data_IF_829238988850
#
_entry.id   IF_829238988850
#
_cell.length_a   1.000
_cell.length_b   1.000
_cell.length_c   1.000
_cell.angle_alpha   90.00
_cell.angle_beta   90.00
_cell.angle_gamma   90.00
#
_symmetry.space_group_name_H-M   'P 1'
#
loop_
_entity.id
_entity.type
_entity.pdbx_description
1 polymer ?
#
# COMPACT_ATOMS: atom_id res chain seq x y z
N UNK A 1 -18.38 -40.02 -52.49
CA UNK A 1 -19.91 -39.22 -52.32
C UNK A 1 -19.07 -37.60 -52.52
N UNK A 2 -19.92 -37.57 -53.39
CA UNK A 2 -21.08 -36.37 -53.76
C UNK A 2 -20.58 -34.83 -52.67
N UNK A 3 -20.04 -34.07 -54.45
CA UNK A 3 -20.55 -32.79 -54.77
C UNK A 3 -21.02 -31.90 -54.42
N UNK A 4 -20.91 -30.54 -54.72
CA UNK A 4 -21.78 -29.55 -54.86
C UNK A 4 -22.88 -29.09 -53.72
N UNK A 5 -22.66 -27.52 -53.38
CA UNK A 5 -22.98 -26.63 -53.67
C UNK A 5 -23.27 -25.47 -52.84
N UNK A 6 -22.42 -24.30 -53.38
CA UNK A 6 -23.04 -22.79 -54.07
C UNK A 6 -22.67 -21.41 -53.39
N UNK A 7 -22.25 -20.52 -53.76
CA UNK A 7 -22.56 -19.19 -54.36
C UNK A 7 -23.75 -18.75 -53.98
N UNK A 8 -24.41 -17.41 -53.95
CA UNK A 8 -23.68 -16.36 -54.50
C UNK A 8 -24.35 -14.87 -53.84
N UNK A 9 -23.52 -13.74 -53.66
CA UNK A 9 -23.96 -12.36 -53.92
C UNK A 9 -24.65 -11.95 -52.64
N UNK A 10 -23.88 -10.41 -52.74
CA UNK A 10 -24.68 -9.30 -52.34
C UNK A 10 -26.53 -9.01 -52.68
N UNK A 11 -26.86 -7.94 -52.13
CA UNK A 11 -27.09 -6.68 -52.03
C UNK A 11 -27.46 -5.99 -50.27
N UNK A 12 -26.82 -4.22 -50.20
CA UNK A 12 -27.37 -3.35 -49.05
C UNK A 12 -28.55 -2.89 -49.54
N UNK A 13 -29.28 -2.58 -48.59
CA UNK A 13 -30.41 -1.15 -48.27
C UNK A 13 -29.97 -1.07 -46.70
N UNK A 14 -29.82 0.50 -46.62
CA UNK A 14 -29.95 0.99 -45.13
C UNK A 14 -31.47 1.41 -45.55
N UNK A 15 -32.05 1.90 -44.24
CA UNK A 15 -33.20 2.49 -43.57
C UNK A 15 -33.32 2.84 -42.63
N UNK A 16 -32.98 3.60 -41.62
CA UNK A 16 -33.53 4.35 -40.09
C UNK A 16 -35.06 5.04 -41.08
N UNK A 17 -35.23 5.94 -39.84
CA UNK A 17 -36.77 5.37 -38.19
C UNK A 17 -37.74 5.81 -38.49
N UNK A 18 -38.80 5.20 -37.32
CA UNK A 18 -39.77 6.16 -36.93
C UNK A 18 -40.61 5.25 -35.80
N UNK A 19 -40.44 5.45 -34.58
CA UNK A 19 -41.40 6.54 -34.19
C UNK A 19 -42.72 5.93 -33.79
N UNK A 20 -43.73 5.57 -33.01
CA UNK A 20 -44.75 6.13 -32.34
C UNK A 20 -45.87 4.97 -31.90
N UNK A 21 -45.31 4.41 -30.07
CA UNK A 21 -46.59 5.20 -29.00
C UNK A 21 -47.78 4.46 -29.62
N UNK A 22 -47.74 3.66 -28.25
CA UNK A 22 -49.23 3.49 -27.24
C UNK A 22 -48.91 2.35 -25.71
N UNK A 23 -48.95 2.84 -24.97
CA UNK A 23 -48.26 2.47 -24.24
C UNK A 23 -49.25 1.07 -23.13
N UNK A 24 -48.33 0.83 -21.77
CA UNK A 24 -49.10 -0.13 -20.73
C UNK A 24 -48.34 0.41 -19.11
N UNK A 25 -48.89 0.95 -18.50
CA UNK A 25 -48.55 1.13 -17.18
C UNK A 25 -47.28 0.40 -16.43
N UNK A 26 -47.29 1.77 -15.33
CA UNK A 26 -46.34 1.96 -13.96
C UNK A 26 -45.56 0.54 -13.64
N UNK A 27 -44.53 0.34 -13.39
CA UNK A 27 -43.67 -0.26 -12.21
C UNK A 27 -42.85 0.99 -11.62
N UNK A 28 -43.62 1.06 -10.19
CA UNK A 28 -42.65 1.80 -9.70
C UNK A 28 -41.85 0.77 -8.96
N UNK A 29 -40.20 0.79 -9.73
CA UNK A 29 -38.96 0.23 -8.84
C UNK A 29 -38.64 1.30 -7.75
N UNK A 30 -39.49 1.23 -6.58
CA UNK A 30 -38.21 1.98 -5.60
C UNK A 30 -36.99 0.82 -5.94
N UNK A 31 -35.75 1.13 -7.22
CA UNK A 31 -34.62 1.00 -6.67
C UNK A 31 -34.15 1.81 -5.43
N UNK A 32 -33.95 0.70 -4.45
CA UNK A 32 -33.30 0.54 -3.23
C UNK A 32 -31.79 0.34 -3.82
N UNK A 33 -30.77 1.36 -4.29
CA UNK A 33 -29.98 1.50 -4.18
C UNK A 33 -29.43 1.20 -2.79
N UNK A 34 -29.07 -0.21 -2.41
CA UNK A 34 -28.18 -0.25 -2.08
C UNK A 34 -27.00 0.73 -2.12
N UNK A 35 -27.01 1.39 -0.84
CA UNK A 35 -25.35 1.91 -1.26
C UNK A 35 -24.46 0.87 -0.78
N UNK A 36 -24.21 0.94 -2.05
CA UNK A 36 -22.51 0.04 -1.44
C UNK A 36 -21.55 1.02 -1.08
N UNK A 37 -22.01 1.44 0.31
CA UNK A 37 -21.04 1.79 1.20
C UNK A 37 -19.41 1.61 0.77
N UNK A 38 -18.23 2.84 0.73
CA UNK A 38 -17.59 2.52 -0.04
C UNK A 38 -16.92 1.85 1.19
N UNK A 39 -16.58 0.63 1.40
CA UNK A 39 -15.51 -0.17 2.41
C UNK A 39 -14.25 0.23 2.18
N UNK A 40 -13.84 1.01 1.28
CA UNK A 40 -12.24 1.32 1.45
C UNK A 40 -11.24 1.92 1.97
N UNK A 41 -11.64 2.52 3.17
CA UNK A 41 -10.84 3.22 4.25
C UNK A 41 -10.73 2.98 5.37
N UNK A 42 -10.56 1.95 5.73
CA UNK A 42 -10.50 1.54 7.27
C UNK A 42 -9.50 2.73 8.20
N UNK A 43 -8.41 2.89 7.33
CA UNK A 43 -7.73 3.91 7.83
C UNK A 43 -8.27 5.24 8.34
N UNK A 44 -9.31 6.19 7.40
CA UNK A 44 -9.92 7.49 7.65
C UNK A 44 -11.01 6.93 8.49
N UNK A 45 -12.12 5.86 8.68
CA UNK A 45 -12.83 5.80 9.80
C UNK A 45 -11.93 5.44 11.16
N UNK A 46 -10.73 4.93 11.41
CA UNK A 46 -9.65 4.73 12.57
C UNK A 46 -9.38 6.46 12.90
N UNK A 47 -9.53 7.57 12.52
CA UNK A 47 -8.77 8.73 12.73
C UNK A 47 -7.32 8.72 12.20
N UNK A 48 -7.24 7.97 11.40
CA UNK A 48 -5.74 8.25 10.81
C UNK A 48 -5.46 8.80 9.39
N UNK A 49 -5.22 10.39 9.81
CA UNK A 49 -5.26 11.54 8.93
C UNK A 49 -4.54 10.86 7.45
N UNK A 50 -4.80 11.46 6.46
CA UNK A 50 -3.67 10.81 5.16
C UNK A 50 -2.22 11.42 5.12
N UNK A 51 -1.31 10.62 5.33
CA UNK A 51 -0.34 11.08 4.99
C UNK A 51 0.01 12.42 4.10
N UNK A 52 1.03 13.39 4.61
CA UNK A 52 1.48 14.77 3.46
C UNK A 52 1.71 14.02 2.14
N UNK A 53 2.00 14.82 1.13
CA UNK A 53 2.29 14.26 0.01
C UNK A 53 3.29 14.31 -0.19
N UNK A 54 4.91 13.50 -0.54
CA UNK A 54 5.62 13.71 -0.70
C UNK A 54 6.35 14.64 -1.47
N UNK A 55 7.80 15.17 -1.23
CA UNK A 55 8.49 15.83 -2.33
C UNK A 55 9.74 15.07 -2.76
N UNK A 56 9.21 14.34 -4.09
CA UNK A 56 10.33 13.17 -4.54
C UNK A 56 11.49 13.88 -4.90
N UNK A 57 11.39 14.78 -5.39
CA UNK A 57 12.70 15.60 -6.37
C UNK A 57 13.69 15.60 -4.40
N UNK A 58 13.43 16.01 -3.56
CA UNK A 58 14.37 15.97 -1.96
C UNK A 58 14.19 14.71 -1.41
N UNK A 59 13.41 14.22 -1.65
CA UNK A 59 13.34 12.93 -1.16
C UNK A 59 14.32 11.40 -1.87
N UNK A 60 14.15 11.49 -3.05
CA UNK A 60 15.44 11.00 -3.52
C UNK A 60 17.18 11.28 -3.88
N UNK A 61 16.57 12.68 -2.99
CA UNK A 61 18.54 13.14 -3.18
C UNK A 61 19.20 12.92 -1.84
N UNK A 62 17.96 12.59 -0.54
CA UNK A 62 18.79 12.38 0.56
C UNK A 62 18.40 11.05 1.20
N UNK A 63 19.23 10.45 2.22
CA UNK A 63 19.04 9.71 3.05
C UNK A 63 17.80 10.16 4.31
N UNK A 64 17.76 10.99 5.07
CA UNK A 64 16.75 11.22 5.78
C UNK A 64 14.86 11.61 5.08
N UNK A 65 14.95 11.97 3.68
CA UNK A 65 13.71 12.42 2.82
C UNK A 65 13.61 14.02 3.58
N UNK A 66 12.14 14.01 3.75
CA UNK A 66 11.13 15.24 3.91
C UNK A 66 10.25 14.08 5.51
N UNK A 67 9.92 14.66 6.24
CA UNK A 67 9.24 14.13 7.62
C UNK A 67 8.57 15.43 7.96
N UNK A 68 7.92 15.73 7.29
CA UNK A 68 6.99 16.76 7.76
C UNK A 68 6.31 16.89 9.40
N UNK A 69 5.66 15.64 9.54
CA UNK A 69 4.76 15.62 10.85
C UNK A 69 5.90 14.85 11.98
N UNK A 70 7.00 14.90 11.96
CA UNK A 70 7.80 14.27 13.43
C UNK A 70 7.89 13.21 13.48
N UNK A 71 7.14 12.42 12.88
CA UNK A 71 6.20 11.15 13.36
C UNK A 71 7.91 10.00 13.29
N UNK A 72 9.06 10.34 12.72
CA UNK A 72 10.64 9.71 12.78
C UNK A 72 10.17 8.79 10.85
N UNK A 73 9.41 8.94 10.48
CA UNK A 73 8.87 8.60 9.12
C UNK A 73 9.27 8.77 7.86
N UNK A 74 9.99 9.01 6.98
CA UNK A 74 9.32 10.23 5.44
C UNK A 74 8.32 10.09 4.86
N UNK A 75 7.79 11.49 4.62
CA UNK A 75 6.45 11.11 3.84
C UNK A 75 6.00 10.40 2.71
N UNK A 76 7.16 9.93 1.89
CA UNK A 76 7.72 9.28 0.47
C UNK A 76 6.88 7.81 1.38
N UNK A 77 7.69 7.44 2.59
CA UNK A 77 7.42 5.87 3.06
C UNK A 77 6.12 5.80 3.97
N UNK A 78 5.85 7.05 4.71
CA UNK A 78 4.60 7.12 5.25
C UNK A 78 3.38 6.84 4.47
N UNK A 79 3.29 7.67 3.29
CA UNK A 79 2.53 7.38 2.24
C UNK A 79 2.33 6.01 1.36
N UNK A 80 3.42 5.36 1.71
CA UNK A 80 3.61 4.68 1.22
C UNK A 80 2.96 2.94 1.58
N UNK A 81 3.38 3.45 2.84
CA UNK A 81 2.73 2.34 4.11
C UNK A 81 1.29 2.57 4.42
N UNK A 82 0.93 3.56 4.03
CA UNK A 82 -0.73 4.16 4.25
C UNK A 82 -1.08 3.77 3.44
N UNK A 83 -1.03 3.82 1.79
CA UNK A 83 -1.53 3.14 0.98
C UNK A 83 -1.39 2.05 0.69
N UNK A 84 -0.78 1.08 1.39
CA UNK A 84 -0.53 -0.47 1.40
C UNK A 84 -1.53 -1.17 2.48
N UNK A 85 -1.73 -0.38 3.90
CA UNK A 85 -2.71 -0.59 4.56
C UNK A 85 -3.71 -0.35 4.72
N UNK A 86 -4.22 1.02 3.92
CA UNK A 86 -5.75 1.64 3.47
C UNK A 86 -6.70 0.51 3.20
N UNK A 87 -6.48 -0.66 2.32
CA UNK A 87 -7.33 -1.69 2.08
C UNK A 87 -7.55 -2.83 2.63
N UNK A 88 -6.59 -2.80 4.12
CA UNK A 88 -6.70 -3.42 5.24
C UNK A 88 -8.58 -3.61 6.36
N UNK A 89 -9.33 -3.93 5.90
CA UNK A 89 -10.78 -3.91 6.65
C UNK A 89 -10.55 -4.55 8.38
N UNK A 90 -9.23 -5.09 8.70
CA UNK A 90 -9.20 -5.96 10.21
C UNK A 90 -8.36 -4.77 11.34
N UNK A 91 -8.27 -3.83 10.48
CA UNK A 91 -7.25 -2.48 11.24
C UNK A 91 -7.84 -2.21 12.55
N UNK A 92 -7.17 -1.85 13.47
CA UNK A 92 -7.89 -0.93 14.40
C UNK A 92 -6.79 0.41 15.04
N UNK A 93 -7.86 0.62 15.54
CA UNK A 93 -7.08 2.52 16.05
C UNK A 93 -5.74 2.06 16.83
N UNK A 94 -4.43 2.79 16.47
CA UNK A 94 -2.88 2.18 16.80
C UNK A 94 -2.45 1.43 15.66
N UNK A 95 -2.82 0.35 14.88
CA UNK A 95 -2.38 -0.39 14.34
C UNK A 95 -1.54 0.33 13.14
N UNK A 96 -1.98 1.48 12.49
CA UNK A 96 -1.09 2.59 11.93
C UNK A 96 0.38 3.24 12.97
N UNK A 97 0.22 3.15 14.08
CA UNK A 97 1.02 4.00 14.54
C UNK A 97 1.95 2.94 14.62
N UNK A 98 1.69 1.85 15.30
CA UNK A 98 2.83 0.71 15.45
C UNK A 98 3.50 0.12 14.60
N UNK A 99 2.87 0.48 13.31
CA UNK A 99 3.41 0.31 11.81
C UNK A 99 4.78 1.13 11.60
N UNK A 100 4.65 2.93 11.86
CA UNK A 100 5.07 3.70 12.02
C UNK A 100 6.37 3.78 12.92
N UNK A 101 6.09 3.33 14.16
CA UNK A 101 6.86 3.09 15.36
C UNK A 101 8.26 1.84 14.50
N UNK A 102 7.58 1.03 14.00
CA UNK A 102 8.89 0.22 13.74
C UNK A 102 9.53 0.62 12.14
N UNK A 103 8.65 1.60 11.43
CA UNK A 103 9.48 2.18 9.95
C UNK A 103 10.32 3.11 10.73
N UNK A 104 9.91 3.79 11.72
CA UNK A 104 10.65 4.98 12.39
C UNK A 104 12.31 3.97 12.82
N UNK A 105 12.00 2.90 13.33
CA UNK A 105 13.43 1.92 13.69
C UNK A 105 14.02 1.57 12.87
N UNK A 106 13.41 1.40 11.57
CA UNK A 106 14.32 1.06 10.65
C UNK A 106 15.07 2.20 9.78
N UNK A 107 14.22 3.26 9.78
CA UNK A 107 14.53 4.50 8.71
C UNK A 107 16.17 4.61 9.06
N UNK A 108 16.98 4.87 7.79
CA UNK A 108 17.97 5.52 8.31
C UNK A 108 18.18 6.95 8.76
N UNK A 109 18.94 7.80 9.33
CA UNK A 109 19.22 9.14 9.53
C UNK A 109 20.32 9.68 9.49
N UNK A 110 20.68 11.23 9.42
CA UNK A 110 21.44 11.95 9.17
C UNK A 110 21.92 12.39 10.25
N UNK A 111 23.13 12.98 11.12
CA UNK A 111 24.11 11.86 10.78
C UNK A 111 23.67 10.56 11.00
N UNK A 112 24.61 9.43 10.20
CA UNK A 112 24.42 7.90 10.24
C UNK A 112 25.30 7.54 11.84
N UNK A 113 24.81 7.15 12.68
CA UNK A 113 24.71 6.53 14.16
C UNK A 113 25.07 5.09 13.80
N UNK A 114 26.88 4.93 13.78
CA UNK A 114 27.19 3.23 13.93
C UNK A 114 26.36 2.51 14.78
N UNK A 115 25.92 1.13 14.18
CA UNK A 115 24.98 0.19 15.07
C UNK A 115 23.58 0.95 16.10
N UNK A 116 22.84 1.92 15.48
CA UNK A 116 21.30 2.33 15.87
C UNK A 116 20.71 1.42 15.19
N UNK A 117 20.64 0.28 14.46
CA UNK A 117 19.87 -0.82 14.07
C UNK A 117 20.03 -1.97 15.15
N UNK A 118 19.44 -2.30 15.83
CA UNK A 118 18.81 -3.43 16.44
C UNK A 118 18.22 -4.55 15.47
N UNK A 119 19.09 -5.09 15.01
CA UNK A 119 18.00 -6.32 14.56
C UNK A 119 16.88 -7.16 15.11
N UNK A 120 17.21 -7.50 16.08
CA UNK A 120 17.03 -8.55 17.27
C UNK A 120 15.46 -7.60 17.32
N UNK A 121 15.58 -6.17 17.77
CA UNK A 121 14.66 -5.45 17.93
C UNK A 121 12.96 -5.18 17.27
N UNK A 122 13.82 -4.86 16.02
CA UNK A 122 13.22 -4.61 15.12
C UNK A 122 12.32 -5.95 14.55
N UNK A 123 13.40 -7.38 14.52
CA UNK A 123 12.53 -8.77 14.06
C UNK A 123 11.33 -8.72 15.00
N UNK A 124 11.64 -8.25 16.55
CA UNK A 124 10.78 -8.92 18.04
C UNK A 124 9.56 -7.88 17.71
N UNK A 125 9.89 -6.33 17.40
CA UNK A 125 8.36 -5.53 17.24
C UNK A 125 7.68 -5.87 15.81
N UNK A 126 8.38 -6.26 14.80
CA UNK A 126 8.04 -7.15 13.69
C UNK A 126 6.55 -7.94 13.88
N UNK A 127 6.92 -9.28 14.59
CA UNK A 127 6.69 -10.38 15.13
C UNK A 127 5.39 -9.92 15.83
N UNK A 128 5.68 -8.30 16.86
CA UNK A 128 4.29 -8.35 17.48
C UNK A 128 3.42 -7.49 16.84
N UNK A 129 3.57 -7.72 15.06
CA UNK A 129 2.51 -6.77 14.99
C UNK A 129 1.20 -7.80 14.70
N UNK A 130 -0.24 -7.54 14.29
CA UNK A 130 -1.08 -8.57 14.28
C UNK A 130 -0.76 -9.00 12.94
N UNK A 131 -1.37 -10.88 12.74
CA UNK A 131 -1.23 -10.83 11.31
C UNK A 131 -1.67 -10.98 10.33
N UNK A 132 -2.91 -9.72 10.34
CA UNK A 132 -3.22 -9.02 9.18
C UNK A 132 -2.38 -8.05 8.65
N UNK A 133 -1.75 -7.37 9.79
CA UNK A 133 -0.66 -6.38 8.68
C UNK A 133 0.21 -7.14 8.33
N UNK A 134 1.09 -8.00 9.13
CA UNK A 134 2.01 -9.56 8.38
C UNK A 134 1.87 -9.97 7.24
N UNK A 135 0.56 -10.25 7.00
CA UNK A 135 -0.32 -11.04 5.83
C UNK A 135 0.07 -9.96 4.46
N UNK A 136 -0.05 -8.43 4.55
CA UNK A 136 0.09 -7.43 3.70
C UNK A 136 1.39 -6.85 3.52
N UNK A 137 2.76 -6.65 4.72
CA UNK A 137 3.58 -6.05 5.28
C UNK A 137 4.55 -7.00 5.37
N UNK A 138 5.20 -7.41 4.94
CA UNK A 138 6.51 -8.66 5.01
C UNK A 138 7.13 -7.66 5.61
N UNK A 139 8.53 -8.23 6.42
CA UNK A 139 9.42 -7.85 7.26
C UNK A 139 10.74 -6.80 5.78
N UNK A 140 11.05 -7.61 5.01
CA UNK A 140 11.73 -7.33 3.77
C UNK A 140 11.24 -6.45 2.92
N UNK A 141 9.66 -6.25 2.78
CA UNK A 141 8.52 -5.24 2.05
C UNK A 141 9.01 -3.86 3.01
N UNK A 142 8.54 -3.82 4.10
CA UNK A 142 8.79 -2.50 5.23
C UNK A 142 10.82 -1.93 5.12
N UNK A 143 11.75 -2.95 5.32
CA UNK A 143 12.61 -2.23 4.79
C UNK A 143 12.69 -1.96 3.28
N UNK A 144 12.18 -2.29 2.49
CA UNK A 144 12.56 -1.84 0.96
C UNK A 144 11.87 -0.80 1.01
N UNK A 145 10.83 -0.46 1.34
CA UNK A 145 10.00 0.68 1.56
C UNK A 145 10.89 1.89 2.51
N UNK A 146 11.80 1.53 3.10
CA UNK A 146 12.43 2.49 3.95
C UNK A 146 13.70 2.74 3.39
N UNK A 147 14.48 1.77 2.43
CA UNK A 147 15.76 2.11 2.15
C UNK A 147 15.73 2.37 0.20
N UNK A 148 14.55 2.26 0.11
CA UNK A 148 14.26 2.39 -1.77
C UNK A 148 14.76 2.98 -2.42
N UNK A 149 15.97 3.53 -2.16
CA UNK A 149 17.38 4.50 -2.82
C UNK A 149 18.37 3.89 -2.61
N UNK A 150 19.40 4.32 -3.54
CA UNK A 150 21.00 3.94 -3.22
C UNK A 150 21.35 4.63 -1.93
N UNK A 151 21.18 5.47 -1.47
CA UNK A 151 21.81 6.55 -0.72
C UNK A 151 21.20 5.73 0.45
N UNK A 152 20.25 5.45 0.90
CA UNK A 152 19.28 4.79 2.02
C UNK A 152 19.98 3.40 1.99
N UNK A 153 20.53 2.76 1.08
CA UNK A 153 20.50 1.46 1.27
C UNK A 153 21.90 1.15 2.04
N UNK A 154 22.72 2.52 1.12
CA UNK A 154 24.39 2.39 1.64
C UNK A 154 24.23 2.83 3.50
N UNK A 155 23.15 4.05 3.83
CA UNK A 155 23.07 4.90 4.93
C UNK A 155 23.06 3.53 5.98
N UNK A 156 21.71 2.52 5.44
CA UNK A 156 21.38 1.51 6.34
C UNK A 156 22.41 0.07 6.52
N UNK A 157 23.52 0.02 5.43
CA UNK A 157 23.94 -0.79 6.09
C UNK A 157 25.43 -0.28 6.35
N UNK A 158 25.76 1.33 6.52
CA UNK A 158 26.67 1.80 7.27
C UNK A 158 25.95 1.43 8.84
N UNK A 159 24.63 1.59 9.09
CA UNK A 159 24.68 1.87 10.53
C UNK A 159 24.05 0.56 11.17
N UNK A 160 23.80 -0.49 10.42
CA UNK A 160 23.78 -1.92 9.88
C UNK A 160 25.49 -2.69 10.30
N UNK A 161 25.32 -2.73 11.28
CA UNK A 161 27.29 -3.36 11.56
C UNK A 161 26.64 -5.10 11.42
N UNK A 162 26.43 -5.75 10.49
CA UNK A 162 26.78 -6.87 10.16
C UNK A 162 26.89 -7.66 11.79
N UNK A 163 26.26 -8.16 12.59
CA UNK A 163 26.66 -8.78 13.58
C UNK A 163 28.26 -9.43 13.31
N UNK A 164 29.09 -9.00 14.61
CA UNK A 164 30.42 -10.15 14.60
C UNK A 164 29.83 -11.47 14.97
N UNK A 165 30.67 -12.29 14.00
CA UNK A 165 30.34 -13.87 14.81
C UNK A 165 29.69 -14.31 16.14
N UNK A 166 29.35 -14.01 16.61
CA UNK A 166 28.89 -14.54 17.87
C UNK A 166 27.21 -14.93 17.58
N UNK A 167 26.91 -16.15 17.58
CA UNK A 167 25.76 -16.73 17.73
C UNK A 167 25.02 -16.43 18.92
N UNK A 168 24.52 -15.37 18.96
CA UNK A 168 23.71 -15.00 20.07
C UNK A 168 22.05 -15.83 20.03
N UNK A 169 21.75 -16.56 21.07
CA UNK A 169 20.16 -17.72 20.78
C UNK A 169 19.92 -16.39 21.71
N UNK A 170 18.78 -15.59 20.67
CA UNK A 170 17.34 -14.60 20.46
C UNK A 170 16.17 -15.12 20.82
N UNK A 171 16.05 -14.72 22.37
CA UNK A 171 14.53 -14.50 22.59
C UNK A 171 14.12 -13.18 22.81
N UNK A 172 13.16 -13.18 22.16
CA UNK A 172 12.12 -11.90 22.09
C UNK A 172 11.34 -11.72 23.52
N UNK A 173 11.92 -11.23 24.79
CA UNK A 173 11.56 -11.58 25.83
C UNK A 173 10.26 -10.29 26.47
#
# INVERSE_FOLDING_TARGET
MTRFVGQVICLTLVLHPALASSGVKRYDVHEHHMEEEDHRLPLVRLGVEKPPRPNSSVDSRTISGIDTNFNGVRDSAERELYDLLKPTKRLKEGDFEEVLRLAALITPHEPIQPRSLYHDEINCQYNKLPFYIRSRLSLSSLIDIMINNSKRKFAFKESSVLAGDHELIFTCK
#
